data_IF_538020960635
#
_entry.id   IF_538020960635
#
_cell.length_a   1.000
_cell.length_b   1.000
_cell.length_c   1.000
_cell.angle_alpha   90.00
_cell.angle_beta   90.00
_cell.angle_gamma   90.00
#
_symmetry.space_group_name_H-M   'P 1'
#
loop_
_entity.id
_entity.type
_entity.pdbx_description
1 polymer ?
#
# COMPACT_ATOMS: atom_id res chain seq x y z
N UNK A 1 -11.06 12.14 -28.80
CA UNK A 1 -11.15 11.33 -27.29
C UNK A 1 -10.50 9.54 -27.83
N UNK A 2 -9.75 9.05 -27.17
CA UNK A 2 -9.29 7.80 -27.90
C UNK A 2 -10.21 7.11 -27.17
N UNK A 3 -10.17 5.71 -27.66
CA UNK A 3 -11.42 4.68 -26.74
C UNK A 3 -10.76 4.30 -25.38
N UNK A 4 -9.42 4.66 -25.50
CA UNK A 4 -9.02 4.45 -24.17
C UNK A 4 -9.51 5.62 -22.97
N UNK A 5 -9.31 6.43 -23.05
CA UNK A 5 -9.89 7.82 -22.44
C UNK A 5 -10.98 7.69 -22.01
N UNK A 6 -12.08 7.02 -22.58
CA UNK A 6 -13.24 6.75 -22.59
C UNK A 6 -13.78 5.61 -21.45
N UNK A 7 -12.51 5.22 -21.84
CA UNK A 7 -12.63 3.64 -20.55
C UNK A 7 -12.44 4.06 -19.30
N UNK A 8 -11.18 4.94 -19.38
CA UNK A 8 -10.29 5.39 -18.42
C UNK A 8 -11.59 5.68 -17.10
N UNK A 9 -12.09 7.38 -17.96
CA UNK A 9 -13.05 7.80 -17.53
C UNK A 9 -13.96 7.41 -16.30
N UNK A 10 -14.93 6.01 -17.28
CA UNK A 10 -15.56 5.00 -16.62
C UNK A 10 -15.34 4.15 -15.51
N UNK A 11 -14.15 3.84 -15.54
CA UNK A 11 -13.33 3.03 -14.68
C UNK A 11 -13.89 4.19 -12.99
N UNK A 12 -12.92 5.25 -13.51
CA UNK A 12 -12.85 6.09 -12.32
C UNK A 12 -13.98 6.49 -11.75
N UNK A 13 -15.21 7.17 -12.82
CA UNK A 13 -16.08 7.48 -12.54
C UNK A 13 -17.00 6.17 -11.33
N UNK A 14 -16.62 4.86 -11.80
CA UNK A 14 -17.04 3.77 -10.59
C UNK A 14 -16.45 3.81 -9.65
N UNK A 15 -15.23 3.58 -9.70
CA UNK A 15 -14.33 4.01 -8.03
C UNK A 15 -15.15 5.28 -7.83
N UNK A 16 -15.32 6.32 -7.81
CA UNK A 16 -15.57 7.15 -7.22
C UNK A 16 -17.48 6.94 -6.68
N UNK A 17 -18.08 6.42 -7.80
CA UNK A 17 -19.19 5.70 -6.71
C UNK A 17 -19.24 4.72 -6.14
N UNK A 18 -18.40 3.79 -5.93
CA UNK A 18 -18.02 2.54 -4.95
C UNK A 18 -18.16 3.61 -3.29
N UNK A 19 -16.65 4.33 -3.82
CA UNK A 19 -16.66 5.35 -2.49
C UNK A 19 -17.47 6.07 -1.63
N UNK A 20 -18.34 7.15 -2.61
CA UNK A 20 -19.61 7.55 -2.25
C UNK A 20 -20.77 6.56 -1.11
N UNK A 21 -20.62 5.31 -1.79
CA UNK A 21 -21.16 4.49 -1.12
C UNK A 21 -20.79 3.63 -0.20
N UNK A 22 -19.17 4.13 0.60
CA UNK A 22 -18.91 3.35 1.50
C UNK A 22 -17.97 1.99 1.27
N UNK A 23 -17.83 1.99 -0.49
CA UNK A 23 -17.33 0.07 -0.86
C UNK A 23 -16.01 0.54 -1.15
N UNK A 24 -15.51 0.54 0.31
CA UNK A 24 -13.70 1.03 0.03
C UNK A 24 -13.11 -0.15 -1.00
N UNK A 25 -13.20 -1.49 -0.40
CA UNK A 25 -12.74 -2.55 -1.12
C UNK A 25 -12.82 -2.79 -2.74
N UNK A 26 -14.34 -1.92 -3.29
CA UNK A 26 -14.79 -1.99 -4.86
C UNK A 26 -13.59 -1.13 -5.18
N UNK A 27 -13.96 0.10 -4.63
CA UNK A 27 -13.22 1.61 -5.10
C UNK A 27 -11.92 1.13 -5.10
N UNK A 28 -11.07 0.50 -4.12
CA UNK A 28 -9.69 0.16 -4.07
C UNK A 28 -9.26 -0.67 -5.36
N UNK A 29 -10.36 -1.83 -5.57
CA UNK A 29 -9.96 -2.58 -7.01
C UNK A 29 -10.47 -1.75 -8.03
N UNK A 30 -11.08 -1.24 -8.06
CA UNK A 30 -11.13 -0.30 -9.35
C UNK A 30 -10.22 0.83 -9.38
N UNK A 31 -10.20 1.25 -8.74
CA UNK A 31 -8.43 2.17 -8.74
C UNK A 31 -7.50 1.66 -9.47
N UNK A 32 -7.00 0.69 -8.73
CA UNK A 32 -5.70 -0.18 -8.94
C UNK A 32 -6.24 -0.65 -10.57
N UNK A 33 -6.88 -1.11 -10.94
CA UNK A 33 -7.15 -1.44 -12.28
C UNK A 33 -6.52 -0.72 -13.14
N UNK A 34 -7.76 0.37 -12.71
CA UNK A 34 -7.40 1.83 -13.48
C UNK A 34 -5.78 2.01 -13.97
N UNK A 35 -4.86 2.44 -12.45
CA UNK A 35 -4.03 2.61 -12.74
C UNK A 35 -3.08 1.69 -12.80
N UNK A 36 -3.24 0.05 -13.24
CA UNK A 36 -2.72 -0.32 -14.18
C UNK A 36 -2.43 -0.81 -15.75
N UNK A 37 -3.99 -0.59 -16.02
CA UNK A 37 -4.31 -0.53 -17.12
C UNK A 37 -3.62 0.94 -18.04
N UNK A 38 -3.82 1.73 -17.45
CA UNK A 38 -2.93 3.29 -17.30
C UNK A 38 -1.75 3.46 -17.59
N UNK A 39 -0.68 2.78 -16.68
CA UNK A 39 0.47 2.42 -16.92
C UNK A 39 0.99 1.65 -18.28
N UNK A 40 -0.02 0.98 -18.26
CA UNK A 40 0.17 -0.38 -19.63
C UNK A 40 0.61 0.28 -20.88
N UNK A 41 -0.34 1.47 -21.02
CA UNK A 41 -0.53 2.65 -22.05
C UNK A 41 0.37 3.86 -22.01
N UNK A 42 0.82 3.98 -20.56
CA UNK A 42 1.95 5.02 -20.40
C UNK A 42 0.65 6.69 -20.04
N UNK A 43 -0.09 5.98 -19.55
CA UNK A 43 -1.10 7.42 -19.40
C UNK A 43 -1.39 7.66 -18.24
N UNK A 44 -0.21 8.66 -18.09
CA UNK A 44 -0.02 9.48 -16.72
C UNK A 44 -1.19 9.82 -16.37
N UNK A 45 -1.84 10.65 -16.97
CA UNK A 45 -2.82 11.78 -16.55
C UNK A 45 -4.28 10.83 -16.23
N UNK A 46 -4.31 9.80 -16.64
CA UNK A 46 -4.91 8.52 -16.18
C UNK A 46 -4.81 7.73 -14.47
N UNK A 47 -3.63 7.72 -14.90
CA UNK A 47 -2.90 7.38 -13.19
C UNK A 47 -3.11 8.60 -12.33
N UNK A 48 -2.75 9.65 -12.36
CA UNK A 48 -2.46 10.53 -11.46
C UNK A 48 -4.08 11.00 -11.14
N UNK A 49 -5.43 10.80 -11.89
CA UNK A 49 -6.27 11.07 -11.43
C UNK A 49 -7.24 10.04 -10.72
N UNK A 50 -6.06 8.63 -10.92
CA UNK A 50 -6.76 7.30 -9.91
C UNK A 50 -6.18 7.36 -8.37
N UNK A 51 -5.09 7.90 -8.57
CA UNK A 51 -4.66 7.84 -6.97
C UNK A 51 -5.03 8.16 -6.12
N UNK A 52 -6.15 9.62 -5.58
CA UNK A 52 -6.57 10.06 -4.81
C UNK A 52 -7.72 9.27 -4.26
N UNK A 53 -8.47 8.53 -5.50
CA UNK A 53 -9.31 7.92 -4.87
C UNK A 53 -9.24 6.27 -4.56
N UNK A 54 -8.07 5.85 -5.22
CA UNK A 54 -6.77 4.82 -3.93
C UNK A 54 -6.28 5.17 -3.13
N UNK A 55 -6.04 6.24 -2.34
CA UNK A 55 -5.96 6.81 -1.41
C UNK A 55 -6.87 6.90 -0.58
N UNK A 56 -7.85 7.58 -0.93
CA UNK A 56 -9.24 7.88 0.30
C UNK A 56 -9.69 6.19 0.65
N UNK A 57 -9.92 5.43 -0.58
CA UNK A 57 -10.38 3.97 -0.08
C UNK A 57 -9.06 3.48 1.11
N UNK A 58 -7.55 3.29 0.51
CA UNK A 58 -7.02 2.71 1.87
C UNK A 58 -7.07 3.21 3.08
N UNK A 59 -6.98 4.84 2.88
CA UNK A 59 -7.29 5.28 4.53
C UNK A 59 -8.43 4.69 5.16
N UNK A 60 -9.61 4.94 4.17
CA UNK A 60 -11.29 4.39 4.76
C UNK A 60 -11.08 2.77 5.30
N UNK A 61 -10.23 1.86 4.47
CA UNK A 61 -10.24 0.48 4.59
C UNK A 61 -9.27 0.49 6.15
N UNK A 62 -8.23 1.49 6.64
CA UNK A 62 -7.36 1.44 7.43
C UNK A 62 -8.41 1.79 8.62
N UNK A 63 -9.21 3.15 8.67
CA UNK A 63 -9.36 3.22 9.34
C UNK A 63 -10.77 2.23 10.03
N UNK A 64 -11.18 2.01 9.21
CA UNK A 64 -12.34 0.49 9.78
C UNK A 64 -11.65 -0.54 10.27
N UNK A 65 -10.16 -0.53 10.02
CA UNK A 65 -9.53 -2.29 10.61
C UNK A 65 -8.58 -1.27 12.06
N UNK A 66 -8.91 -0.14 12.04
CA UNK A 66 -8.61 0.45 13.72
C UNK A 66 -10.05 0.64 14.62
N UNK A 67 -10.90 0.68 13.83
CA UNK A 67 -11.95 0.59 14.72
C UNK A 67 -12.30 -0.27 15.45
N UNK A 68 -12.43 -1.28 14.94
CA UNK A 68 -12.33 -2.81 15.52
C UNK A 68 -11.68 -2.75 16.84
N UNK A 69 -12.68 -2.76 18.02
CA UNK A 69 -12.55 -3.13 19.23
C UNK A 69 -11.41 -4.97 19.59
N UNK A 70 -10.50 -5.21 19.10
CA UNK A 70 -9.40 -6.16 19.50
C UNK A 70 -7.89 -6.04 19.67
N UNK A 71 -7.10 -6.22 20.21
CA UNK A 71 -5.25 -6.04 20.74
C UNK A 71 -5.00 -6.48 19.11
N UNK A 72 -3.53 -6.18 19.16
CA UNK A 72 -3.01 -6.43 17.92
C UNK A 72 -2.54 -7.84 18.30
N UNK A 73 -3.29 -8.34 16.70
CA UNK A 73 -3.19 -9.90 16.49
C UNK A 73 -1.69 -10.36 16.44
N UNK A 74 -1.06 -11.50 16.97
CA UNK A 74 -0.11 -12.76 16.59
C UNK A 74 -0.62 -13.75 15.45
N UNK A 75 0.64 -13.68 14.74
CA UNK A 75 0.31 -15.14 13.84
C UNK A 75 1.26 -16.16 14.32
N UNK A 76 0.71 -16.72 15.83
CA UNK A 76 1.06 -18.16 16.59
C UNK A 76 1.31 -18.90 15.97
N UNK A 77 0.39 -19.44 14.74
CA UNK A 77 0.43 -20.86 13.48
C UNK A 77 1.16 -20.63 12.67
N UNK A 78 1.46 -21.68 11.24
CA UNK A 78 1.53 -21.71 10.04
C UNK A 78 -0.03 -21.21 9.63
N UNK A 79 0.08 -20.34 8.46
CA UNK A 79 -1.24 -19.70 7.65
C UNK A 79 -1.28 -21.58 6.80
N UNK A 80 -2.46 -22.22 7.19
CA UNK A 80 -3.44 -23.01 6.15
C UNK A 80 -3.94 -22.59 4.76
N UNK A 81 -4.34 -23.42 4.30
CA UNK A 81 -4.88 -23.62 3.04
C UNK A 81 -6.25 -23.19 3.15
N UNK A 82 -6.61 -21.71 2.53
CA UNK A 82 -8.12 -21.12 2.82
C UNK A 82 -8.17 -20.97 3.80
N UNK A 83 -7.37 -20.81 4.67
CA UNK A 83 -7.39 -19.71 6.10
C UNK A 83 -8.36 -18.31 5.89
N UNK A 84 -9.07 -18.09 6.41
CA UNK A 84 -9.68 -16.50 6.61
C UNK A 84 -8.75 -15.94 7.47
N UNK A 85 -9.13 -14.40 7.85
CA UNK A 85 -8.59 -13.74 8.96
C UNK A 85 -9.25 -12.72 9.06
N UNK A 86 -9.59 -12.58 10.55
CA UNK A 86 -10.42 -11.64 11.26
C UNK A 86 -9.48 -10.00 11.21
N UNK A 87 -10.40 -9.30 11.08
CA UNK A 87 -10.09 -7.86 10.77
C UNK A 87 -9.36 -7.32 12.13
N UNK A 88 -8.56 -5.93 11.99
CA UNK A 88 -8.06 -5.06 12.72
C UNK A 88 -6.54 -5.38 12.13
N UNK A 89 -5.32 -4.79 13.74
CA UNK A 89 -4.34 -5.05 13.27
C UNK A 89 -3.69 -6.47 13.76
N UNK A 90 -2.48 -6.64 12.62
CA UNK A 90 -1.98 -8.16 12.78
C UNK A 90 -0.37 -7.78 12.29
N UNK A 91 0.58 -8.13 14.03
CA UNK A 91 1.50 -8.37 14.41
C UNK A 91 2.58 -9.29 13.55
N UNK A 92 3.15 -10.33 13.02
CA UNK A 92 4.18 -10.83 12.30
C UNK A 92 5.11 -11.40 12.83
N UNK A 93 5.15 -12.42 13.71
CA UNK A 93 6.45 -12.19 14.63
C UNK A 93 7.38 -13.86 14.08
N UNK A 94 8.82 -13.61 14.24
CA UNK A 94 10.00 -14.48 13.96
C UNK A 94 8.95 -15.49 14.78
N UNK A 95 9.23 -16.70 13.85
CA UNK A 95 9.80 -17.61 12.79
C UNK A 95 9.09 -17.32 11.69
N UNK A 96 7.48 -16.61 11.40
CA UNK A 96 6.91 -15.99 10.82
C UNK A 96 7.57 -15.24 10.17
N UNK A 97 7.09 -14.97 8.69
CA UNK A 97 8.39 -13.82 7.71
C UNK A 97 7.18 -13.04 7.10
N UNK A 98 7.58 -12.08 6.47
CA UNK A 98 6.88 -11.13 5.84
C UNK A 98 5.72 -11.67 4.36
N UNK A 99 6.16 -12.62 4.19
CA UNK A 99 5.82 -13.31 2.78
C UNK A 99 4.13 -14.21 3.71
N UNK A 100 3.83 -13.90 4.79
CA UNK A 100 2.83 -14.80 5.24
C UNK A 100 1.97 -13.08 6.03
N UNK A 101 2.81 -11.90 6.12
CA UNK A 101 2.04 -10.95 5.98
C UNK A 101 1.16 -10.24 5.10
N UNK A 102 1.88 -10.73 3.57
CA UNK A 102 1.39 -10.46 2.32
C UNK A 102 0.16 -11.52 2.12
N UNK A 103 0.81 -12.94 2.87
CA UNK A 103 -1.05 -13.58 2.63
C UNK A 103 -1.99 -13.21 3.41
N UNK A 104 -1.93 -12.50 4.69
CA UNK A 104 -2.80 -12.21 5.00
C UNK A 104 -3.81 -10.60 4.57
N UNK A 105 -2.85 -10.06 3.74
CA UNK A 105 -3.31 -9.26 3.39
C UNK A 105 -3.70 -9.08 2.32
N UNK A 106 -3.70 -10.09 1.35
CA UNK A 106 -3.94 -10.45 0.16
C UNK A 106 -5.76 -11.46 0.42
N UNK A 107 -5.82 -12.20 1.33
CA UNK A 107 -6.66 -12.83 1.36
C UNK A 107 -7.91 -12.06 2.12
N UNK A 108 -7.47 -11.22 2.44
CA UNK A 108 -7.92 -10.29 3.72
C UNK A 108 -9.06 -9.43 2.91
N UNK A 109 -8.36 -8.94 1.87
CA UNK A 109 -8.51 -7.75 0.37
C UNK A 109 -9.63 -8.48 -0.13
N UNK A 110 -9.30 -10.08 -0.71
CA UNK A 110 -10.35 -11.01 -1.68
C UNK A 110 -11.53 -11.03 -0.91
N UNK A 111 -11.44 -11.34 0.74
CA UNK A 111 -12.65 -11.67 1.24
C UNK A 111 -13.56 -10.03 1.89
N UNK A 112 -13.05 -9.18 1.86
CA UNK A 112 -13.43 -7.86 1.94
C UNK A 112 -13.29 -7.92 3.72
N UNK A 113 -12.16 -8.01 4.28
CA UNK A 113 -11.90 -8.06 5.71
C UNK A 113 -11.01 -7.29 5.76
N UNK A 114 -11.27 -5.88 7.02
CA UNK A 114 -9.98 -4.94 6.78
C UNK A 114 -9.35 -4.75 7.68
N UNK A 115 -7.91 -5.19 7.42
CA UNK A 115 -6.83 -5.35 8.25
C UNK A 115 -5.82 -4.46 7.39
N UNK A 116 -4.38 -4.54 8.76
CA UNK A 116 -3.16 -3.53 8.96
C UNK A 116 -2.40 -4.79 8.69
N UNK A 117 -1.27 -4.82 8.21
CA UNK A 117 -0.19 -5.98 9.06
C UNK A 117 0.93 -5.62 8.76
N UNK A 118 1.52 -5.54 10.09
CA UNK A 118 3.53 -5.33 10.24
C UNK A 118 3.75 -6.57 10.00
N UNK A 119 5.21 -6.70 10.37
CA UNK A 119 6.01 -7.65 10.13
C UNK A 119 7.27 -7.27 11.00
N UNK A 120 7.86 -8.18 11.96
CA UNK A 120 9.53 -7.66 12.76
C UNK A 120 10.12 -8.89 12.68
N UNK A 121 11.53 -8.59 12.31
CA UNK A 121 12.49 -9.72 12.60
C UNK A 121 13.22 -9.45 13.86
N UNK A 122 13.85 -11.21 14.06
CA UNK A 122 14.81 -11.15 15.48
C UNK A 122 15.40 -9.41 15.76
N UNK A 123 16.22 -9.35 16.95
CA UNK A 123 16.62 -7.83 16.87
C UNK A 123 17.95 -8.29 16.63
N UNK A 124 18.04 -7.24 16.36
CA UNK A 124 19.61 -6.76 15.70
C UNK A 124 20.88 -6.89 16.76
N UNK A 125 21.88 -6.90 16.99
CA UNK A 125 22.97 -6.46 17.98
C UNK A 125 23.36 -5.51 17.85
N UNK A 126 22.84 -4.45 17.64
CA UNK A 126 22.77 -2.92 18.11
C UNK A 126 21.31 -2.35 18.89
N UNK A 127 20.55 -3.57 18.78
CA UNK A 127 19.45 -3.32 19.82
C UNK A 127 18.18 -2.61 19.23
N UNK A 128 18.31 -2.23 17.75
CA UNK A 128 17.21 -2.07 17.12
C UNK A 128 16.60 -3.07 16.54
N UNK A 129 15.27 -3.01 16.35
CA UNK A 129 14.26 -3.86 15.59
C UNK A 129 13.70 -3.89 14.03
N UNK A 130 14.28 -4.56 13.44
CA UNK A 130 13.88 -4.94 11.69
C UNK A 130 12.40 -4.76 11.21
N UNK A 131 11.92 -4.27 10.73
CA UNK A 131 11.00 -4.38 10.18
C UNK A 131 10.52 -4.49 8.52
N UNK A 132 9.74 -5.23 8.30
CA UNK A 132 9.50 -5.56 6.92
C UNK A 132 8.59 -5.75 6.32
N UNK A 133 8.05 -5.26 5.30
CA UNK A 133 6.62 -5.95 4.03
C UNK A 133 6.98 -6.07 3.09
N UNK A 134 6.27 -7.12 2.02
CA UNK A 134 6.60 -7.86 1.23
C UNK A 134 5.26 -7.59 0.07
N UNK A 135 5.58 -7.14 -1.04
CA UNK A 135 4.43 -6.59 -2.01
C UNK A 135 5.02 -7.18 -3.44
N UNK A 136 5.06 -6.39 -4.63
CA UNK A 136 6.31 -6.51 -5.64
C UNK A 136 7.85 -6.32 -5.49
N UNK A 137 8.02 -5.20 -4.17
CA UNK A 137 9.50 -5.50 -4.02
C UNK A 137 8.71 -5.61 -2.38
N UNK A 138 10.50 -5.70 -1.89
CA UNK A 138 10.28 -6.09 -0.18
C UNK A 138 11.14 -4.65 0.16
N UNK A 139 10.31 -4.42 1.04
CA UNK A 139 10.45 -3.44 1.61
C UNK A 139 10.84 -3.50 3.69
N UNK A 140 12.44 -3.04 3.93
CA UNK A 140 12.81 -2.94 5.06
C UNK A 140 13.91 -1.82 5.58
N UNK A 141 13.48 -1.52 6.99
CA UNK A 141 13.98 -0.43 7.43
C UNK A 141 14.11 -1.54 9.34
N UNK A 142 14.83 -0.55 10.45
CA UNK A 142 15.04 -0.49 11.48
C UNK A 142 14.57 0.10 12.06
N UNK A 143 13.79 0.40 13.54
CA UNK A 143 13.25 1.15 14.19
C UNK A 143 13.93 1.04 15.51
N UNK A 144 13.65 1.65 16.45
CA UNK A 144 13.16 1.11 18.05
C UNK A 144 12.20 0.44 18.30
N UNK A 145 12.66 -0.33 19.39
CA UNK A 145 11.77 -2.10 19.88
C UNK A 145 10.41 -1.29 20.57
N UNK A 146 9.47 -2.14 20.61
CA UNK A 146 8.33 -1.77 21.36
C UNK A 146 9.06 -1.77 23.22
N UNK A 147 8.15 -0.37 23.94
CA UNK A 147 8.57 -0.70 25.14
C UNK A 147 8.15 -1.92 25.55
N UNK A 148 7.11 -2.64 25.61
CA UNK A 148 6.73 -3.88 25.74
C UNK A 148 6.88 -5.06 24.51
N UNK A 149 7.84 -5.45 24.45
CA UNK A 149 8.31 -6.49 22.89
C UNK A 149 6.73 -7.40 22.66
N UNK A 150 6.30 -7.86 23.65
CA UNK A 150 5.40 -8.98 23.99
C UNK A 150 4.07 -8.02 23.37
N UNK A 151 3.74 -6.92 24.25
CA UNK A 151 2.24 -6.52 24.23
C UNK A 151 2.82 -4.63 23.09
N UNK A 152 2.93 -5.14 22.18
CA UNK A 152 3.31 -3.49 21.79
C UNK A 152 2.02 -2.51 21.77
N UNK A 153 1.85 -1.83 21.80
CA UNK A 153 0.50 -0.65 21.95
C UNK A 153 0.56 -0.21 20.17
N UNK A 154 -0.68 0.03 20.12
CA UNK A 154 -0.99 0.71 18.59
C UNK A 154 0.10 2.15 18.11
N UNK A 155 0.28 2.58 19.13
CA UNK A 155 1.05 4.33 18.72
C UNK A 155 2.34 3.40 18.25
N UNK A 156 3.32 2.28 18.64
CA UNK A 156 4.48 1.65 18.13
C UNK A 156 3.89 0.94 16.81
N UNK A 157 2.93 0.41 17.06
CA UNK A 157 2.49 -0.47 15.70
C UNK A 157 2.21 0.84 14.60
N UNK A 158 1.71 1.97 14.41
CA UNK A 158 1.25 2.84 13.59
C UNK A 158 2.65 3.49 13.12
N UNK A 159 3.58 4.13 13.94
CA UNK A 159 4.38 5.00 14.33
C UNK A 159 5.48 3.66 12.77
N UNK A 160 5.28 2.66 13.47
CA UNK A 160 6.18 1.54 12.65
C UNK A 160 5.91 1.35 11.16
N UNK A 161 4.58 1.68 11.10
CA UNK A 161 4.28 1.34 9.27
C UNK A 161 4.83 2.85 9.24
N UNK A 162 4.23 3.81 9.86
CA UNK A 162 4.76 5.38 8.72
C UNK A 162 6.31 5.30 8.75
N UNK A 163 7.23 5.02 9.32
CA UNK A 163 8.47 5.13 9.44
C UNK A 163 8.98 4.20 8.43
N UNK A 164 8.27 2.60 8.24
CA UNK A 164 8.85 1.79 7.19
C UNK A 164 8.00 2.46 5.36
N UNK A 165 7.18 3.20 5.31
CA UNK A 165 6.57 3.65 4.05
C UNK A 165 7.23 5.14 4.10
N UNK A 166 8.01 5.76 4.94
CA UNK A 166 8.63 6.67 4.62
C UNK A 166 10.04 6.31 4.58
N UNK A 167 10.77 5.19 4.73
CA UNK A 167 11.79 4.65 4.23
C UNK A 167 11.56 4.41 3.33
N UNK A 168 10.88 3.39 2.58
CA UNK A 168 10.07 3.47 0.86
C UNK A 168 10.45 4.79 -0.06
N UNK A 169 10.06 5.97 0.57
CA UNK A 169 9.88 6.59 -0.50
C UNK A 169 10.99 7.62 -0.47
N UNK A 170 12.13 7.49 0.81
CA UNK A 170 13.79 8.02 0.80
C UNK A 170 14.58 7.29 0.13
N UNK A 171 13.96 5.63 -0.43
CA UNK A 171 14.50 4.86 -1.02
C UNK A 171 14.53 4.71 -2.52
N UNK A 172 13.80 5.40 -3.04
CA UNK A 172 13.61 6.05 -4.44
C UNK A 172 14.66 7.13 -5.01
N UNK A 173 15.20 6.23 -6.15
CA UNK A 173 16.40 7.11 -6.90
C UNK A 173 15.79 7.95 -7.44
N UNK A 174 16.04 9.08 -7.01
CA UNK A 174 15.34 10.56 -7.59
C UNK A 174 15.87 10.42 -9.16
N UNK A 175 17.33 10.63 -9.19
CA UNK A 175 18.53 10.41 -10.17
C UNK A 175 17.85 9.66 -11.64
N UNK A 176 16.99 8.42 -11.18
CA UNK A 176 16.75 8.24 -12.18
C UNK A 176 15.46 8.40 -13.53
N UNK A 177 15.30 8.10 -14.18
CA UNK A 177 13.89 8.66 -14.78
C UNK A 177 12.75 8.22 -14.72
N UNK A 178 11.89 9.03 -14.96
CA UNK A 178 10.85 9.71 -14.21
C UNK A 178 9.68 8.36 -14.45
N UNK A 179 9.86 7.50 -14.94
CA UNK A 179 9.04 6.19 -15.46
C UNK A 179 9.50 5.39 -14.95
N UNK A 180 10.47 5.08 -13.97
CA UNK A 180 11.21 4.24 -13.48
C UNK A 180 11.20 4.59 -12.29
N UNK A 181 10.74 5.82 -11.68
CA UNK A 181 10.12 6.49 -10.49
C UNK A 181 8.89 5.96 -10.11
N UNK A 182 8.27 6.00 -11.04
CA UNK A 182 6.80 5.73 -10.82
C UNK A 182 6.86 4.38 -10.89
N UNK A 183 7.60 3.40 -11.90
CA UNK A 183 7.43 1.72 -11.16
C UNK A 183 7.72 1.45 -9.96
N UNK A 184 8.83 2.00 -9.55
CA UNK A 184 9.58 1.92 -8.37
C UNK A 184 8.62 2.47 -7.31
N UNK A 185 7.87 3.01 -7.24
CA UNK A 185 6.70 3.79 -6.31
C UNK A 185 5.48 2.80 -6.28
N UNK A 186 5.01 2.30 -7.55
CA UNK A 186 4.03 1.63 -7.52
C UNK A 186 4.66 0.04 -6.86
N UNK A 187 5.75 0.01 -7.03
CA UNK A 187 6.14 -1.37 -6.23
C UNK A 187 6.10 -1.57 -4.77
N UNK A 188 6.79 -0.12 -4.48
CA UNK A 188 6.43 0.22 -3.03
C UNK A 188 5.32 0.39 -2.23
N UNK A 189 4.65 0.67 -2.80
CA UNK A 189 2.77 0.69 -2.80
C UNK A 189 2.16 -0.52 -2.55
N UNK A 190 2.46 -1.60 -3.88
CA UNK A 190 2.05 -2.57 -2.94
C UNK A 190 2.68 -3.67 -2.04
N UNK A 191 3.70 -2.84 -1.28
CA UNK A 191 4.21 -3.47 -0.10
C UNK A 191 3.92 -3.10 0.80
N UNK A 192 2.92 -1.62 0.81
CA UNK A 192 2.62 -0.84 2.39
C UNK A 192 1.57 -0.20 1.71
N UNK A 193 0.58 -0.65 1.45
CA UNK A 193 -0.64 0.09 0.58
C UNK A 193 -0.73 0.91 1.72
N UNK A 194 -1.16 1.11 2.77
CA UNK A 194 -1.68 2.16 3.70
C UNK A 194 -1.15 3.55 4.28
N UNK A 195 0.53 3.52 3.36
CA UNK A 195 1.01 4.89 3.99
C UNK A 195 0.92 6.09 2.89
N UNK A 196 0.46 6.98 3.43
CA UNK A 196 -0.43 8.16 2.77
C UNK A 196 0.60 8.60 1.39
N UNK A 197 1.92 8.92 2.14
CA UNK A 197 2.68 9.76 1.57
C UNK A 197 3.44 8.94 0.25
N UNK A 198 3.13 7.55 0.08
CA UNK A 198 3.43 6.91 -1.11
C UNK A 198 2.68 7.18 -2.13
N UNK A 199 1.38 7.50 -1.78
CA UNK A 199 0.38 7.77 -2.86
C UNK A 199 0.52 9.58 -3.40
N UNK A 200 1.20 10.33 -2.53
CA UNK A 200 1.31 11.54 -2.69
C UNK A 200 2.84 11.86 -3.81
N UNK A 201 3.42 10.89 -3.13
CA UNK A 201 5.09 10.96 -4.04
C UNK A 201 4.44 10.00 -5.61
N UNK A 202 3.68 9.30 -5.50
CA UNK A 202 3.21 8.54 -6.84
C UNK A 202 2.21 9.85 -7.69
N UNK A 203 1.20 10.54 -7.03
CA UNK A 203 0.42 11.31 -7.62
C UNK A 203 1.53 12.55 -8.24
N UNK A 204 2.47 12.80 -7.48
CA UNK A 204 3.16 13.74 -7.63
C UNK A 204 3.74 13.43 -9.08
N UNK A 205 4.61 12.41 -9.26
CA UNK A 205 5.57 11.54 -10.33
C UNK A 205 5.02 11.64 -11.56
N UNK A 206 3.71 10.94 -11.22
CA UNK A 206 2.43 10.87 -12.46
C UNK A 206 2.37 12.25 -13.44
N UNK A 207 1.91 12.92 -12.59
CA UNK A 207 1.65 14.42 -12.70
C UNK A 207 2.72 15.43 -13.77
N UNK A 208 4.15 14.74 -13.01
CA UNK A 208 5.55 15.22 -13.40
C UNK A 208 5.72 14.87 -14.87
N UNK A 209 5.59 13.00 -15.00
CA UNK A 209 5.89 12.72 -16.20
C UNK A 209 4.69 13.10 -17.58
N UNK A 210 3.53 13.14 -16.82
CA UNK A 210 2.35 13.72 -17.78
C UNK A 210 2.55 15.29 -18.51
N UNK A 211 3.07 16.03 -17.35
CA UNK A 211 3.54 17.30 -18.01
C UNK A 211 4.69 17.34 -19.26
N UNK A 212 5.74 16.38 -18.72
CA UNK A 212 7.07 16.04 -19.41
C UNK A 212 6.15 15.80 -20.71
N UNK A 213 5.20 14.96 -20.80
CA UNK A 213 4.99 14.24 -22.18
C UNK A 213 3.92 15.22 -23.28
N UNK A 214 3.37 16.15 -22.39
CA UNK A 214 2.64 17.22 -23.08
C UNK A 214 3.49 18.11 -23.75
N UNK A 215 4.46 18.91 -22.99
CA UNK A 215 5.83 19.60 -23.59
C UNK A 215 7.04 19.12 -24.50
N UNK A 216 6.60 17.46 -25.08
CA UNK A 216 7.77 17.29 -26.00
C UNK A 216 6.59 17.55 -27.33
N UNK A 217 7.55 18.05 -28.20
CA UNK A 217 6.70 18.33 -29.77
C UNK A 217 6.77 17.04 -30.35
N UNK A 218 5.08 17.02 -30.97
CA UNK A 218 5.11 16.23 -31.80
C UNK A 218 5.76 16.05 -33.11
N UNK A 219 6.11 14.59 -33.13
CA UNK A 219 6.69 14.38 -34.50
C UNK A 219 5.93 13.55 -35.35
#
# INVERSE_FOLDING_TARGET
MSSNSKTFSKKLGAAIAAMEKNDFFEAESMALTLLEDARGVFDYDAMAAAIPVLKSAREARAKVALEIDAPIRRLDAPIEEGQSFEGGCWLIDPPRVAADGRTIRTTAFEEKVPVIVLCREPMTRLGLRPIVSIGRTTVRTKIEPADDSENPDLDWFLGSIDMLGDHAIATIDTGTDIVKQIDGLLDRLSAIPEHPGLHDALEEACLIAANALRGQPVE
#
